data_IF_408036398290
#
_entry.id   IF_408036398290
#
_cell.length_a   1.000
_cell.length_b   1.000
_cell.length_c   1.000
_cell.angle_alpha   90.00
_cell.angle_beta   90.00
_cell.angle_gamma   90.00
#
_symmetry.space_group_name_H-M   'P 1'
#
loop_
_entity.id
_entity.type
_entity.pdbx_description
1 polymer ?
#
# COMPACT_ATOMS: atom_id res chain seq x y z
N UNK A 1 13.80 14.74 33.92
CA UNK A 1 13.38 13.39 33.59
C UNK A 1 13.68 13.23 32.07
N UNK A 2 14.11 12.26 32.19
CA UNK A 2 15.08 12.19 30.33
C UNK A 2 13.48 11.12 29.61
N UNK A 3 13.39 10.99 28.85
CA UNK A 3 12.54 10.22 27.62
C UNK A 3 13.80 9.33 27.21
N UNK A 4 13.36 7.63 27.52
CA UNK A 4 13.56 6.53 27.15
C UNK A 4 13.69 6.66 25.56
N UNK A 5 14.33 7.50 24.64
CA UNK A 5 13.99 7.00 23.06
C UNK A 5 13.85 5.16 22.65
N UNK A 6 12.47 4.93 22.51
CA UNK A 6 12.21 3.76 22.27
C UNK A 6 13.76 3.57 20.79
N UNK A 7 13.94 1.82 21.58
CA UNK A 7 14.73 1.18 20.41
C UNK A 7 14.09 0.96 19.06
N UNK A 8 14.49 1.96 17.82
CA UNK A 8 14.16 2.00 16.85
C UNK A 8 14.17 0.26 16.32
N UNK A 9 12.80 -0.28 16.31
CA UNK A 9 12.45 -1.14 14.86
C UNK A 9 13.62 -1.43 14.05
N UNK A 10 14.67 -2.26 14.32
CA UNK A 10 15.49 -2.51 12.88
C UNK A 10 14.88 -3.36 11.87
N UNK A 11 14.43 -2.95 10.68
CA UNK A 11 13.70 -3.94 9.76
C UNK A 11 14.45 -5.11 9.87
N UNK A 12 13.53 -6.45 9.16
CA UNK A 12 14.48 -7.60 9.00
C UNK A 12 15.80 -7.19 8.46
N UNK A 13 16.93 -7.90 8.48
CA UNK A 13 17.91 -7.26 7.48
C UNK A 13 18.13 -8.05 6.26
N UNK A 14 17.61 -8.99 5.98
CA UNK A 14 16.78 -9.16 4.41
C UNK A 14 15.16 -8.97 4.27
N UNK A 15 14.92 -7.56 3.53
CA UNK A 15 13.96 -7.89 3.08
C UNK A 15 14.50 -6.70 1.70
N UNK A 16 13.50 -7.20 0.30
CA UNK A 16 13.61 -7.05 -0.90
C UNK A 16 12.14 -6.20 -1.23
N UNK A 17 12.14 -5.37 -1.85
CA UNK A 17 10.63 -5.01 -2.50
C UNK A 17 10.95 -5.11 -3.90
N UNK A 18 10.43 -6.51 -4.31
CA UNK A 18 10.70 -6.70 -5.64
C UNK A 18 8.76 -5.94 -6.53
N UNK A 19 9.00 -4.96 -7.42
CA UNK A 19 7.92 -4.28 -7.72
C UNK A 19 7.15 -5.24 -9.15
N UNK A 20 5.84 -5.55 -8.87
CA UNK A 20 5.05 -6.43 -9.87
C UNK A 20 3.76 -5.81 -10.03
N UNK A 21 3.45 -5.89 -11.05
CA UNK A 21 2.09 -5.66 -11.96
C UNK A 21 1.25 -6.71 -10.49
N UNK A 22 -0.02 -5.81 -10.09
CA UNK A 22 -1.32 -6.19 -9.67
C UNK A 22 -2.21 -6.33 -10.40
N UNK A 23 -3.19 -7.61 -10.85
CA UNK A 23 -4.24 -7.41 -11.45
C UNK A 23 -5.12 -8.42 -10.58
N UNK A 24 -6.29 -7.07 -10.30
CA UNK A 24 -7.41 -8.37 -9.64
C UNK A 24 -8.53 -8.73 -10.70
N UNK A 25 -8.65 -9.70 -10.35
CA UNK A 25 -10.01 -10.57 -11.27
C UNK A 25 -11.26 -10.43 -10.61
N UNK A 26 -12.02 -9.31 -11.25
CA UNK A 26 -13.28 -9.60 -10.76
C UNK A 26 -14.36 -10.00 -12.09
N UNK A 27 -15.10 -10.46 -11.51
CA UNK A 27 -15.90 -11.53 -12.81
C UNK A 27 -17.34 -11.41 -11.97
N UNK A 28 -18.84 -11.58 -13.28
CA UNK A 28 -19.84 -11.52 -12.46
C UNK A 28 -19.96 -12.69 -11.86
N UNK A 29 -19.44 -13.71 -11.63
CA UNK A 29 -19.37 -14.79 -10.20
C UNK A 29 -19.13 -14.08 -9.02
N UNK A 30 -18.48 -13.11 -8.98
CA UNK A 30 -17.67 -12.42 -7.73
C UNK A 30 -19.47 -12.48 -6.89
N UNK A 31 -18.94 -13.07 -5.68
CA UNK A 31 -20.50 -12.81 -5.09
C UNK A 31 -21.13 -11.24 -3.85
N UNK A 32 -22.40 -11.08 -4.31
CA UNK A 32 -22.60 -9.76 -3.91
C UNK A 32 -21.81 -9.10 -2.65
N UNK A 33 -21.86 -10.52 -1.80
CA UNK A 33 -21.47 -9.82 -0.05
C UNK A 33 -20.12 -10.96 -0.26
N UNK A 34 -19.20 -10.28 -0.34
CA UNK A 34 -18.45 -11.00 -0.57
C UNK A 34 -17.34 -11.76 0.49
N UNK A 35 -17.27 -11.38 1.33
CA UNK A 35 -17.25 -10.96 2.73
C UNK A 35 -17.91 -12.28 3.86
N UNK A 36 -17.56 -13.51 3.84
CA UNK A 36 -18.51 -14.34 4.47
C UNK A 36 -20.52 -14.03 3.70
N UNK A 37 -20.19 -13.79 2.58
CA UNK A 37 -22.01 -13.80 2.89
C UNK A 37 -22.56 -12.49 3.94
N UNK A 38 -21.82 -11.48 3.92
CA UNK A 38 -22.35 -10.55 5.12
C UNK A 38 -22.13 -9.72 4.65
N UNK A 39 -23.53 -9.13 4.60
CA UNK A 39 -23.59 -7.29 3.88
C UNK A 39 -22.84 -6.29 4.98
N UNK A 40 -23.00 -6.48 6.16
CA UNK A 40 -22.20 -5.10 7.18
C UNK A 40 -20.47 -5.19 7.09
N UNK A 41 -20.07 -6.26 7.00
CA UNK A 41 -18.66 -7.04 6.67
C UNK A 41 -18.63 -6.06 5.75
N UNK A 42 -19.25 -6.96 4.22
CA UNK A 42 -19.10 -6.31 2.53
C UNK A 42 -19.11 -4.75 2.97
N UNK A 43 -20.32 -3.94 3.33
CA UNK A 43 -20.12 -2.86 3.13
C UNK A 43 -19.40 -1.77 3.77
N UNK A 44 -19.19 -2.47 4.88
CA UNK A 44 -17.80 -1.83 6.20
C UNK A 44 -16.48 -2.27 5.41
N UNK A 45 -16.28 -2.83 4.69
CA UNK A 45 -14.50 -2.90 4.09
C UNK A 45 -14.83 -2.49 2.56
N UNK A 46 -16.01 -2.37 1.83
CA UNK A 46 -15.93 -1.63 0.65
C UNK A 46 -16.00 -0.05 1.02
N UNK A 47 -16.49 0.74 2.21
CA UNK A 47 -16.57 2.22 2.08
C UNK A 47 -14.75 2.29 2.85
N UNK A 48 -14.32 1.23 3.77
CA UNK A 48 -12.83 1.45 4.54
C UNK A 48 -12.19 1.09 3.43
N UNK A 49 -11.86 0.16 2.73
CA UNK A 49 -10.95 0.31 1.29
C UNK A 49 -11.25 1.38 0.25
N UNK A 50 -12.06 2.10 0.01
CA UNK A 50 -12.19 3.84 -0.81
C UNK A 50 -11.25 4.40 -0.48
N UNK A 51 -10.58 4.46 1.16
CA UNK A 51 -9.57 5.18 1.39
C UNK A 51 -8.46 4.61 0.88
N UNK A 52 -8.13 3.82 0.27
CA UNK A 52 -6.86 3.56 0.01
C UNK A 52 -6.28 3.83 -0.56
N UNK A 53 -6.84 4.30 -2.12
CA UNK A 53 -6.25 4.87 -3.25
C UNK A 53 -5.82 6.32 -2.94
N UNK A 54 -6.71 7.26 -2.30
CA UNK A 54 -5.86 8.70 -2.15
C UNK A 54 -4.85 8.36 -0.49
N UNK A 55 -4.88 7.53 -0.26
CA UNK A 55 -4.22 7.09 1.13
C UNK A 55 -2.95 6.50 0.82
N UNK A 56 -2.86 5.77 -0.06
CA UNK A 56 -1.48 5.41 -0.63
C UNK A 56 -0.48 6.59 -1.69
N UNK A 57 -1.64 7.28 -2.24
CA UNK A 57 -0.71 8.45 -3.10
C UNK A 57 -0.02 9.42 -1.79
N UNK A 58 -1.08 9.62 -0.60
CA UNK A 58 -0.21 10.27 0.34
C UNK A 58 1.13 9.22 1.00
N UNK A 59 0.80 8.39 0.79
CA UNK A 59 2.12 7.40 1.63
C UNK A 59 3.71 7.68 0.62
N UNK A 60 3.29 7.58 -0.62
CA UNK A 60 4.54 7.62 -1.53
C UNK A 60 4.48 8.58 -1.76
N UNK A 61 4.22 10.05 -1.69
CA UNK A 61 4.48 11.61 -1.60
C UNK A 61 5.36 11.73 -0.45
N UNK A 62 4.61 11.30 0.58
CA UNK A 62 5.31 11.90 1.55
C UNK A 62 6.80 11.09 2.21
N UNK A 63 6.88 9.87 1.58
CA UNK A 63 8.16 9.14 1.56
C UNK A 63 8.81 9.36 0.13
N UNK A 64 8.76 9.88 -0.77
CA UNK A 64 9.58 10.22 -1.72
C UNK A 64 9.84 12.12 -1.69
N UNK A 65 9.37 12.61 -1.16
CA UNK A 65 9.78 13.90 -0.37
C UNK A 65 10.50 13.98 0.27
N UNK A 66 10.95 13.02 1.30
CA UNK A 66 12.43 12.58 2.65
C UNK A 66 13.14 12.41 1.21
N UNK A 67 13.25 11.49 -0.05
CA UNK A 67 14.25 10.82 -0.61
C UNK A 67 15.69 11.41 -0.89
N UNK A 68 15.68 12.80 -1.03
CA UNK A 68 16.91 13.50 -1.34
C UNK A 68 18.23 14.02 -0.12
N UNK A 69 17.14 13.87 0.76
CA UNK A 69 17.74 13.56 2.18
C UNK A 69 18.07 12.09 2.83
N UNK A 70 17.86 11.41 2.39
CA UNK A 70 18.60 9.94 2.14
C UNK A 70 20.10 9.89 1.46
N UNK A 71 21.04 9.12 2.32
CA UNK A 71 22.18 9.27 1.32
C UNK A 71 22.91 7.40 1.22
N UNK A 72 22.06 6.87 2.17
CA UNK A 72 21.95 5.71 2.23
C UNK A 72 21.35 4.70 0.99
N UNK A 73 22.17 4.41 -0.40
CA UNK A 73 22.09 3.77 -1.46
C UNK A 73 20.96 2.18 -1.66
N UNK A 74 21.01 1.92 -0.19
CA UNK A 74 20.08 0.78 -0.33
C UNK A 74 18.52 1.19 0.00
N UNK A 75 18.86 2.43 0.99
CA UNK A 75 17.32 3.32 1.32
C UNK A 75 16.87 3.82 -0.05
N UNK A 76 17.88 4.31 -0.66
CA UNK A 76 17.31 5.27 -1.85
C UNK A 76 16.27 4.53 -2.63
N UNK A 77 16.85 3.03 -2.81
CA UNK A 77 16.41 1.81 -3.84
C UNK A 77 15.49 1.25 -3.34
N UNK A 78 15.08 1.09 -1.95
CA UNK A 78 13.81 0.40 -1.43
C UNK A 78 12.88 1.78 -1.72
N UNK A 79 13.17 2.89 -1.63
CA UNK A 79 12.30 4.34 -1.79
C UNK A 79 11.72 3.81 -3.40
N UNK A 80 12.74 3.89 -4.14
CA UNK A 80 12.49 4.02 -5.52
C UNK A 80 11.49 2.65 -5.86
N UNK A 81 11.70 1.48 -5.40
CA UNK A 81 10.96 -0.27 -5.13
C UNK A 81 10.15 -0.03 -4.88
N UNK A 82 9.71 0.49 -3.66
CA UNK A 82 8.03 0.88 -2.84
C UNK A 82 7.45 2.02 -3.55
N UNK A 83 7.59 3.06 -4.35
CA UNK A 83 6.95 4.00 -5.11
C UNK A 83 6.72 3.62 -6.08
N UNK A 84 7.12 2.53 -7.36
CA UNK A 84 6.55 1.34 -7.79
C UNK A 84 5.95 0.14 -7.97
N UNK A 85 5.97 -0.29 -6.55
CA UNK A 85 4.81 -1.48 -6.23
C UNK A 85 4.02 -0.52 -5.82
N UNK A 86 3.69 0.76 -5.13
CA UNK A 86 2.30 1.31 -4.71
C UNK A 86 1.44 1.99 -6.27
N UNK A 87 2.90 2.71 -7.04
CA UNK A 87 1.97 2.73 -8.33
C UNK A 87 1.33 1.57 -8.92
N UNK A 88 1.90 0.48 -9.15
CA UNK A 88 0.96 -0.79 -9.52
C UNK A 88 -0.19 -0.88 -9.04
N UNK A 89 -0.07 -0.72 -7.80
CA UNK A 89 -1.06 -1.17 -7.03
C UNK A 89 -2.71 -0.28 -7.16
N UNK A 90 -2.12 0.88 -7.13
CA UNK A 90 -2.67 1.98 -6.89
C UNK A 90 -3.74 2.11 -8.51
N UNK A 91 -2.83 1.68 -9.88
CA UNK A 91 -3.59 1.52 -10.90
C UNK A 91 -4.25 0.23 -10.99
N UNK A 92 -4.45 -0.66 -10.25
CA UNK A 92 -5.39 -1.90 -9.60
C UNK A 92 -6.68 -1.65 -9.40
N UNK A 93 -6.32 -0.91 -8.33
CA UNK A 93 -7.83 -0.01 -7.37
C UNK A 93 -8.56 0.99 -8.35
N UNK A 94 -7.73 1.91 -9.72
CA UNK A 94 -8.79 2.57 -10.13
C UNK A 94 -9.43 1.72 -10.90
N UNK A 95 -9.04 0.44 -11.84
CA UNK A 95 -9.50 -0.55 -12.80
C UNK A 95 -11.12 -1.14 -11.97
N UNK A 96 -11.27 -1.32 -10.55
CA UNK A 96 -12.13 -1.49 -9.83
C UNK A 96 -13.52 -0.33 -10.24
N UNK A 97 -13.07 0.73 -10.43
CA UNK A 97 -13.94 1.71 -10.57
C UNK A 97 -14.82 1.66 -11.83
N UNK A 98 -14.13 0.87 -12.92
CA UNK A 98 -14.38 1.16 -14.42
C UNK A 98 -15.56 0.01 -14.73
N UNK A 99 -16.00 -0.67 -13.58
CA UNK A 99 -16.78 -1.77 -13.99
C UNK A 99 -17.94 -1.42 -12.92
#
# INVERSE_FOLDING_TARGET
>A
MSAAIQSVVVPPKEHSIDPRPVEFAFSEQTPRFWFDNDIFKTHYYNAFLTTFPPGEQFFVRSVLHFRDQISDPKLQEQINDFASQEGSHSSAHQKHLDI
#
